data_IF_076797010557
#
_entry.id   IF_076797010557
#
_cell.length_a   1.000
_cell.length_b   1.000
_cell.length_c   1.000
_cell.angle_alpha   90.00
_cell.angle_beta   90.00
_cell.angle_gamma   90.00
#
_symmetry.space_group_name_H-M   'P 1'
#
loop_
_entity.id
_entity.type
_entity.pdbx_description
1 polymer ?
#
# COMPACT_ATOMS: atom_id res chain seq x y z
N UNK A 1 12.08 17.67 17.63
CA UNK A 1 12.79 16.38 16.69
C UNK A 1 11.69 15.40 16.02
N UNK A 2 11.97 15.90 14.06
CA UNK A 2 10.91 15.45 13.17
C UNK A 2 11.20 13.98 13.80
N UNK A 3 9.89 12.77 14.05
CA UNK A 3 10.22 11.24 13.64
C UNK A 3 10.02 10.88 12.49
N UNK A 4 11.37 10.74 11.77
CA UNK A 4 11.17 10.17 10.60
C UNK A 4 10.62 8.58 10.47
N UNK A 5 9.38 8.81 9.79
CA UNK A 5 8.37 7.39 9.55
C UNK A 5 9.09 6.56 9.06
N UNK A 6 9.78 5.43 8.80
CA UNK A 6 10.04 4.31 7.81
C UNK A 6 9.26 4.28 6.63
N UNK A 7 9.94 3.87 5.68
CA UNK A 7 8.78 3.52 4.51
C UNK A 7 7.87 2.31 4.95
N UNK A 8 8.68 1.24 5.72
CA UNK A 8 7.94 -0.34 5.64
C UNK A 8 7.01 0.36 6.97
N UNK A 9 7.36 1.22 8.08
CA UNK A 9 6.60 1.34 9.20
C UNK A 9 5.14 2.00 9.13
N UNK A 10 4.86 3.06 7.43
CA UNK A 10 4.07 3.83 6.91
C UNK A 10 3.19 2.73 6.55
N UNK A 11 3.55 1.67 5.29
CA UNK A 11 2.54 0.74 4.83
C UNK A 11 1.82 -0.16 5.62
N UNK A 12 2.69 -0.50 6.85
CA UNK A 12 1.99 -1.68 8.20
C UNK A 12 1.06 -0.46 8.65
N UNK A 13 1.23 0.79 9.22
CA UNK A 13 0.14 1.48 9.41
C UNK A 13 -1.30 1.86 8.44
N UNK A 14 -0.91 1.18 7.31
CA UNK A 14 -1.80 1.04 6.43
C UNK A 14 -2.45 -0.13 6.07
N UNK A 15 -2.37 -1.37 6.69
CA UNK A 15 -3.14 -2.46 6.79
C UNK A 15 -4.33 -2.26 7.06
N UNK A 16 -5.37 -3.03 6.34
CA UNK A 16 -6.77 -2.70 6.72
C UNK A 16 -7.37 -1.25 6.05
N UNK A 17 -6.49 -0.77 5.74
CA UNK A 17 -6.84 0.95 4.77
C UNK A 17 -7.20 0.76 3.50
N UNK A 18 -8.20 1.26 2.95
CA UNK A 18 -8.12 1.65 1.71
C UNK A 18 -7.15 2.26 1.17
N UNK A 19 -6.26 1.74 -0.05
CA UNK A 19 -4.62 2.40 -0.56
C UNK A 19 -5.29 2.88 -1.90
N UNK A 20 -4.65 3.45 -2.48
CA UNK A 20 -4.46 4.05 -3.73
C UNK A 20 -3.06 3.65 -4.71
N UNK A 21 -2.60 2.97 -5.05
CA UNK A 21 -1.51 2.27 -5.27
C UNK A 21 -1.60 3.13 -6.82
N UNK A 22 -0.29 3.60 -7.19
CA UNK A 22 0.21 4.07 -8.57
C UNK A 22 1.72 3.13 -9.31
N UNK A 23 1.42 2.14 -9.94
CA UNK A 23 2.15 1.36 -10.67
C UNK A 23 2.54 2.16 -11.69
N UNK A 24 4.30 1.75 -12.34
CA UNK A 24 5.00 2.02 -13.48
C UNK A 24 4.37 1.65 -14.41
N UNK A 25 3.69 2.39 -15.63
CA UNK A 25 2.94 2.01 -17.06
C UNK A 25 2.31 2.41 -16.70
N UNK A 26 1.71 3.45 -15.76
CA UNK A 26 0.28 3.82 -15.78
C UNK A 26 -1.09 3.30 -15.81
N UNK A 27 -0.80 2.12 -14.32
CA UNK A 27 -1.59 1.21 -13.96
C UNK A 27 -2.10 1.77 -12.97
N UNK A 28 -3.00 1.66 -12.31
CA UNK A 28 -4.11 2.47 -11.20
C UNK A 28 -4.37 1.19 -10.46
N UNK A 29 -4.53 1.43 -8.72
CA UNK A 29 -5.30 0.17 -8.26
C UNK A 29 -5.70 0.91 -7.02
N UNK A 30 -7.25 1.06 -6.71
CA UNK A 30 -7.80 1.15 -5.49
C UNK A 30 -7.93 0.36 -5.05
N UNK A 31 -7.60 -0.28 -3.28
CA UNK A 31 -8.13 -1.82 -2.79
C UNK A 31 -7.80 -1.56 -0.67
N UNK A 32 -8.34 -2.26 -0.15
CA UNK A 32 -8.28 -2.46 1.13
C UNK A 32 -6.36 -3.39 1.34
N UNK A 33 -5.47 -2.49 1.73
CA UNK A 33 -4.45 -3.46 2.08
C UNK A 33 -4.58 -4.48 3.44
N UNK A 34 -4.36 -5.86 2.79
CA UNK A 34 -4.72 -6.96 3.52
C UNK A 34 -2.85 -7.30 4.17
N UNK A 35 -2.39 -6.74 3.74
CA UNK A 35 -0.67 -6.98 4.25
C UNK A 35 0.14 -7.20 2.94
N UNK A 36 1.41 -7.48 3.53
CA UNK A 36 2.59 -6.95 2.78
C UNK A 36 3.90 -7.88 3.32
N UNK A 37 4.80 -8.12 2.15
CA UNK A 37 6.29 -8.82 2.68
C UNK A 37 7.38 -7.94 2.85
N UNK A 38 8.68 -8.40 3.00
CA UNK A 38 9.39 -7.54 3.31
C UNK A 38 10.29 -7.24 1.67
N UNK A 39 9.26 -7.81 0.77
CA UNK A 39 9.71 -7.23 -0.58
C UNK A 39 8.88 -6.36 -1.22
N UNK A 40 8.09 -5.73 -0.37
CA UNK A 40 7.27 -4.61 -0.50
C UNK A 40 5.48 -5.15 -1.97
N UNK A 41 5.84 -6.91 -1.54
CA UNK A 41 4.94 -7.47 -2.70
C UNK A 41 3.47 -7.23 -1.56
N UNK A 42 1.96 -6.10 -2.33
CA UNK A 42 0.83 -6.19 -1.66
C UNK A 42 -0.07 -7.14 -1.82
N UNK A 43 -1.17 -7.24 -0.97
CA UNK A 43 -2.09 -8.23 -1.00
C UNK A 43 -2.98 -7.57 -0.44
N UNK A 44 -4.08 -7.47 -1.53
CA UNK A 44 -5.23 -6.64 -1.70
C UNK A 44 -6.62 -7.28 -1.90
N UNK A 45 -7.80 -6.67 -1.15
CA UNK A 45 -8.80 -6.88 -1.18
C UNK A 45 -9.99 -5.91 -1.67
N UNK A 46 -10.88 -6.03 -2.32
CA UNK A 46 -12.20 -5.25 -3.21
C UNK A 46 -11.23 -4.47 -3.92
N UNK A 47 -10.30 -4.85 -4.91
CA UNK A 47 -9.91 -4.00 -5.68
C UNK A 47 -10.45 -3.39 -7.29
N UNK A 48 -10.28 -1.79 -6.70
CA UNK A 48 -10.78 -1.75 -8.64
C UNK A 48 -9.38 -1.52 -9.32
N UNK A 49 -9.26 -1.65 -10.84
CA UNK A 49 -8.24 -0.75 -11.71
C UNK A 49 -8.84 -0.01 -12.22
N UNK A 50 -7.85 1.38 -11.96
CA UNK A 50 -8.76 2.49 -12.49
C UNK A 50 -8.19 3.01 -13.71
#
# INVERSE_FOLDING_TARGET
>A
MTSQLLPLELIDKCVGSRIWIIMKGDKEFAGTLLGFDDYVNMVLEDVIEL
#
